data_IF_936407274116
#
_entry.id   IF_936407274116
#
_cell.length_a   1.000
_cell.length_b   1.000
_cell.length_c   1.000
_cell.angle_alpha   90.00
_cell.angle_beta   90.00
_cell.angle_gamma   90.00
#
_symmetry.space_group_name_H-M   'P 1'
#
loop_
_entity.id
_entity.type
_entity.pdbx_description
1 polymer ?
#
# COMPACT_ATOMS: atom_id res chain seq x y z
N UNK A 1 20.12 -5.32 18.61
CA UNK A 1 21.31 -5.18 17.39
C UNK A 1 22.84 -4.80 18.24
N UNK A 2 23.38 -5.63 17.58
CA UNK A 2 24.98 -5.37 17.88
C UNK A 2 25.57 -4.62 17.67
N UNK A 3 26.27 -3.88 18.90
CA UNK A 3 26.69 -2.52 19.07
C UNK A 3 27.97 -2.56 17.90
N UNK A 4 28.06 -2.84 16.47
CA UNK A 4 29.82 -2.09 16.15
C UNK A 4 30.46 -0.97 16.02
N UNK A 5 30.79 -0.50 16.74
CA UNK A 5 32.23 0.27 16.62
C UNK A 5 31.96 1.51 16.07
N UNK A 6 30.42 2.20 16.43
CA UNK A 6 30.46 3.57 15.92
C UNK A 6 30.26 3.79 14.50
N UNK A 7 30.17 2.69 13.79
CA UNK A 7 30.03 2.64 12.64
C UNK A 7 28.58 2.41 12.02
N UNK A 8 27.65 1.72 13.05
CA UNK A 8 26.64 1.73 13.00
C UNK A 8 25.64 3.51 12.64
N UNK A 9 26.87 4.17 13.54
CA UNK A 9 26.10 5.54 13.49
C UNK A 9 26.53 6.57 12.06
N UNK A 10 27.72 6.19 11.63
CA UNK A 10 28.25 6.70 10.60
C UNK A 10 27.66 6.01 9.20
N UNK A 11 27.25 4.72 8.90
CA UNK A 11 26.12 4.28 8.24
C UNK A 11 24.62 4.47 8.29
N UNK A 12 24.11 4.83 9.65
CA UNK A 12 22.81 5.15 9.68
C UNK A 12 22.84 7.13 8.66
N UNK A 13 24.27 7.44 9.21
CA UNK A 13 23.68 8.87 8.93
C UNK A 13 24.29 9.41 7.28
N UNK A 14 25.41 8.45 6.81
CA UNK A 14 24.94 7.83 5.19
C UNK A 14 23.74 7.82 4.46
N UNK A 15 23.41 6.43 4.83
CA UNK A 15 21.76 6.42 4.97
C UNK A 15 20.87 7.55 5.00
N UNK A 16 20.41 8.14 5.68
CA UNK A 16 19.91 9.24 6.19
C UNK A 16 20.02 10.33 5.01
N UNK A 17 21.60 10.67 4.78
CA UNK A 17 21.44 11.60 3.77
C UNK A 17 21.19 11.59 2.60
N UNK A 18 21.86 9.85 2.04
CA UNK A 18 21.02 9.32 0.81
C UNK A 18 19.41 9.01 0.91
N UNK A 19 19.16 8.78 1.78
CA UNK A 19 17.51 8.89 1.65
C UNK A 19 17.30 10.60 1.70
N UNK A 20 17.52 11.48 2.46
CA UNK A 20 16.71 12.53 2.25
C UNK A 20 16.71 13.51 1.05
N UNK A 21 17.94 13.17 0.14
CA UNK A 21 18.75 13.41 -0.98
C UNK A 21 17.31 13.30 -2.19
N UNK A 22 17.33 11.85 -1.94
CA UNK A 22 16.43 11.12 -2.87
C UNK A 22 15.18 11.62 -3.05
N UNK A 23 14.41 11.24 -1.45
CA UNK A 23 13.13 10.86 -1.18
C UNK A 23 12.37 12.74 -1.18
N UNK A 24 11.49 13.06 -2.04
CA UNK A 24 10.83 14.21 -1.95
C UNK A 24 9.43 14.03 -1.27
N UNK A 25 9.17 13.74 -0.30
CA UNK A 25 8.00 13.08 0.73
C UNK A 25 6.66 14.81 0.18
N UNK A 26 5.63 13.90 0.04
CA UNK A 26 4.38 14.68 -0.27
C UNK A 26 4.01 13.83 0.70
N UNK A 27 3.28 15.14 1.88
CA UNK A 27 2.53 14.70 3.49
C UNK A 27 1.28 14.93 2.86
N UNK A 28 0.79 13.34 3.09
CA UNK A 28 -1.30 13.40 3.39
C UNK A 28 -1.97 13.30 4.53
N UNK A 29 -2.78 13.95 5.01
CA UNK A 29 -3.31 15.41 4.94
C UNK A 29 -1.86 16.26 4.82
N UNK A 30 -1.76 17.27 3.75
CA UNK A 30 -1.11 18.58 4.24
C UNK A 30 -1.03 19.09 5.46
N UNK A 31 -2.22 19.52 6.18
CA UNK A 31 -2.51 20.19 7.24
C UNK A 31 -1.77 19.63 8.61
N UNK A 32 -1.26 19.81 9.56
CA UNK A 32 -1.73 19.49 10.65
C UNK A 32 -2.64 19.83 11.49
N UNK A 33 -3.73 20.48 11.48
CA UNK A 33 -5.17 20.47 11.47
C UNK A 33 -6.22 19.89 10.94
N UNK A 34 -5.74 19.04 10.51
CA UNK A 34 -6.67 18.11 9.69
C UNK A 34 -6.12 16.95 10.12
N UNK A 35 -5.12 16.67 11.19
CA UNK A 35 -4.61 15.66 11.79
C UNK A 35 -5.38 15.61 13.11
N UNK A 36 -6.31 15.12 14.09
CA UNK A 36 -6.99 15.18 15.10
C UNK A 36 -6.12 14.91 16.00
N UNK A 37 -4.66 14.95 15.73
CA UNK A 37 -4.04 14.34 17.21
C UNK A 37 -3.31 15.09 18.09
N UNK A 38 -3.73 15.15 18.82
CA UNK A 38 -3.00 16.05 20.29
C UNK A 38 -1.80 15.75 20.48
N UNK A 39 -1.16 16.75 20.48
CA UNK A 39 0.44 16.90 20.99
C UNK A 39 0.99 16.41 22.34
N UNK A 40 0.36 16.45 23.36
CA UNK A 40 -0.20 16.95 25.05
C UNK A 40 0.20 15.56 25.06
N UNK A 41 -0.65 14.56 24.55
CA UNK A 41 -1.02 13.28 24.71
C UNK A 41 0.40 12.51 24.19
N UNK A 42 1.23 11.38 24.55
CA UNK A 42 1.80 10.22 24.07
C UNK A 42 1.46 9.69 23.13
N UNK A 43 2.18 9.90 21.57
CA UNK A 43 1.95 9.20 20.40
C UNK A 43 2.69 8.50 20.18
N UNK A 44 2.22 7.38 19.69
CA UNK A 44 2.65 5.95 18.90
C UNK A 44 2.25 5.87 17.72
N UNK A 45 3.83 6.27 16.74
CA UNK A 45 3.37 5.68 15.43
C UNK A 45 3.12 4.68 14.54
N UNK A 46 2.19 3.97 14.17
CA UNK A 46 1.72 2.39 13.81
C UNK A 46 2.59 2.64 12.36
N UNK A 47 3.25 1.15 12.12
CA UNK A 47 3.97 1.33 10.81
C UNK A 47 3.73 -0.14 10.29
N UNK A 48 2.70 -0.17 9.07
CA UNK A 48 2.56 -2.17 8.92
C UNK A 48 3.78 -2.98 8.94
N UNK A 49 4.69 -2.76 8.10
CA UNK A 49 5.93 -3.75 7.87
C UNK A 49 7.54 -2.77 8.75
N UNK A 50 8.15 -3.76 9.49
CA UNK A 50 9.33 -3.40 9.80
C UNK A 50 10.53 -2.69 9.05
N UNK A 51 10.77 -1.33 9.02
CA UNK A 51 11.62 -1.02 8.14
C UNK A 51 12.52 0.74 8.29
N UNK A 52 13.68 0.64 8.19
CA UNK A 52 14.16 1.58 8.62
C UNK A 52 14.23 2.78 7.95
N UNK A 53 13.81 2.53 6.57
CA UNK A 53 13.84 3.46 5.64
C UNK A 53 12.60 4.80 5.93
N UNK A 54 11.29 3.59 6.22
CA UNK A 54 10.14 4.25 6.66
C UNK A 54 10.16 5.04 7.59
N UNK A 55 10.53 4.31 8.69
CA UNK A 55 10.95 4.83 10.06
C UNK A 55 11.89 6.30 9.70
N UNK A 56 12.60 6.30 9.28
CA UNK A 56 13.59 7.58 8.99
C UNK A 56 13.02 8.72 8.12
N UNK A 57 12.01 8.30 6.90
CA UNK A 57 10.77 8.89 6.33
C UNK A 57 9.97 9.36 7.18
N UNK A 58 9.20 8.86 7.75
CA UNK A 58 8.14 9.64 8.80
C UNK A 58 8.64 10.39 9.74
N UNK A 59 9.82 10.33 10.31
CA UNK A 59 10.54 10.66 11.41
C UNK A 59 10.83 12.07 10.67
N UNK A 60 11.24 12.41 9.41
CA UNK A 60 12.03 13.28 9.50
C UNK A 60 10.47 14.11 8.70
N UNK A 61 9.07 13.91 8.37
CA UNK A 61 7.75 14.36 8.18
C UNK A 61 6.86 14.63 9.63
N UNK A 62 7.21 13.75 10.30
CA UNK A 62 6.63 14.56 11.62
C UNK A 62 7.49 15.88 12.51
N UNK A 63 8.64 15.88 11.92
CA UNK A 63 9.48 17.17 12.70
C UNK A 63 8.79 17.99 11.72
N UNK A 64 8.91 18.16 10.11
CA UNK A 64 7.54 18.88 9.45
C UNK A 64 6.92 19.76 9.62
N UNK A 65 5.93 18.54 10.18
CA UNK A 65 4.94 18.75 10.52
C UNK A 65 4.49 19.35 12.11
N UNK A 66 5.61 19.43 12.71
CA UNK A 66 5.67 19.76 14.16
C UNK A 66 5.03 19.25 15.19
N UNK A 67 4.90 17.28 14.82
CA UNK A 67 4.38 16.16 15.59
C UNK A 67 5.85 16.10 16.23
N UNK A 68 4.74 15.14 17.29
CA UNK A 68 6.02 14.61 18.20
C UNK A 68 7.39 13.70 17.60
N UNK A 69 8.52 14.16 18.09
CA UNK A 69 9.33 13.57 16.75
C UNK A 69 9.86 11.95 17.34
N UNK A 70 9.53 10.67 16.95
CA UNK A 70 9.60 9.77 17.41
C UNK A 70 10.61 9.27 17.43
N UNK A 71 11.77 9.57 17.28
CA UNK A 71 13.15 9.34 17.64
C UNK A 71 13.63 9.90 19.38
N UNK A 72 12.93 10.88 19.84
CA UNK A 72 13.28 11.40 21.11
C UNK A 72 12.58 10.44 22.13
N UNK A 73 11.82 9.21 21.95
CA UNK A 73 10.90 8.03 22.64
C UNK A 73 9.93 8.49 22.78
N UNK A 74 9.07 7.16 23.55
CA UNK A 74 7.69 7.43 24.19
C UNK A 74 7.65 7.12 25.60
N UNK A 75 7.10 7.70 26.00
CA UNK A 75 6.45 7.88 27.60
C UNK A 75 5.56 8.04 28.22
N UNK A 76 5.05 6.89 28.60
CA UNK A 76 3.49 6.59 29.24
C UNK A 76 3.64 6.18 31.10
N UNK A 77 3.39 6.64 31.56
CA UNK A 77 3.62 6.86 33.40
C UNK A 77 4.98 6.89 33.70
N UNK A 78 5.21 5.44 33.78
CA UNK A 78 6.65 4.83 34.04
C UNK A 78 7.17 3.66 32.66
N UNK A 79 6.37 3.62 32.17
CA UNK A 79 6.81 2.81 30.91
C UNK A 79 7.56 4.16 29.78
N UNK A 80 8.67 3.42 29.44
CA UNK A 80 9.40 4.32 28.36
C UNK A 80 9.75 3.58 27.22
N UNK A 81 9.88 3.94 26.03
CA UNK A 81 10.78 3.01 25.52
C UNK A 81 12.11 4.28 24.26
N UNK A 82 12.98 3.64 23.69
CA UNK A 82 13.78 4.47 22.71
C UNK A 82 12.79 5.35 21.29
N UNK A 83 11.86 4.05 21.03
CA UNK A 83 11.24 4.76 20.15
C UNK A 83 9.89 5.11 20.28
N UNK A 84 9.21 5.89 19.64
CA UNK A 84 7.80 6.39 19.49
C UNK A 84 6.80 5.11 18.28
N UNK A 85 7.95 4.18 18.15
CA UNK A 85 7.12 3.58 16.43
C UNK A 85 6.67 2.28 17.36
N UNK A 86 5.47 1.67 15.87
CA UNK A 86 5.36 0.35 16.55
C UNK A 86 5.00 -0.28 15.29
N UNK A 87 5.48 -1.72 15.03
CA UNK A 87 5.60 -2.57 13.39
C UNK A 87 4.43 -3.46 13.69
N UNK A 88 3.86 -3.59 12.85
CA UNK A 88 2.66 -4.77 12.50
C UNK A 88 3.07 -6.14 12.70
N UNK A 89 4.28 -6.01 11.90
CA UNK A 89 4.27 -7.51 10.97
C UNK A 89 6.17 -7.24 10.96
N UNK A 90 6.64 -8.64 11.31
CA UNK A 90 7.94 -8.42 11.77
C UNK A 90 8.69 -9.76 10.74
N UNK A 91 9.48 -8.66 9.83
CA UNK A 91 10.31 -9.83 9.02
C UNK A 91 10.52 -10.89 9.64
N UNK A 92 9.91 -11.75 8.75
CA UNK A 92 10.13 -13.43 8.68
C UNK A 92 11.84 -13.69 8.57
N UNK A 93 12.50 -14.26 8.64
CA UNK A 93 13.69 -14.98 8.31
C UNK A 93 14.12 -15.21 6.76
N UNK A 94 15.29 -15.12 6.15
CA UNK A 94 15.00 -15.25 4.88
C UNK A 94 13.95 -16.28 4.01
N UNK A 95 13.88 -17.68 4.58
CA UNK A 95 13.61 -18.82 4.15
C UNK A 95 11.77 -18.88 4.69
N UNK A 96 11.33 -18.00 5.75
CA UNK A 96 10.02 -17.86 6.43
C UNK A 96 9.25 -17.13 5.31
N UNK A 97 8.37 -17.89 5.11
CA UNK A 97 7.46 -17.03 4.16
C UNK A 97 5.98 -16.59 4.47
N UNK A 98 6.07 -16.76 5.52
CA UNK A 98 5.19 -16.29 6.96
C UNK A 98 5.64 -15.04 7.42
N UNK A 99 4.48 -13.92 7.12
CA UNK A 99 4.55 -13.23 7.88
C UNK A 99 4.19 -13.37 9.63
N UNK A 100 5.03 -13.19 10.60
CA UNK A 100 4.98 -13.30 11.72
C UNK A 100 4.05 -12.45 12.27
N UNK A 101 2.91 -12.87 13.02
CA UNK A 101 1.91 -12.12 13.46
C UNK A 101 2.12 -11.15 14.78
N UNK A 102 2.11 -10.01 14.61
CA UNK A 102 2.24 -8.68 15.63
C UNK A 102 3.93 -9.05 15.84
N UNK A 103 4.88 -8.33 15.09
CA UNK A 103 6.20 -7.66 15.26
C UNK A 103 6.57 -7.80 16.80
N UNK A 104 5.97 -7.16 17.51
CA UNK A 104 6.34 -6.12 18.87
C UNK A 104 5.26 -6.11 19.61
N UNK A 105 4.28 -7.39 19.96
CA UNK A 105 3.21 -7.74 20.95
C UNK A 105 3.69 -7.00 22.39
N UNK A 106 4.83 -7.33 23.04
CA UNK A 106 5.26 -6.84 24.67
C UNK A 106 5.26 -4.98 24.50
N UNK A 107 5.59 -4.19 23.17
CA UNK A 107 5.56 -3.14 22.96
C UNK A 107 4.07 -2.61 23.90
N UNK A 108 3.02 -3.13 23.13
CA UNK A 108 1.22 -2.84 23.39
C UNK A 108 1.53 -3.37 24.29
N UNK A 109 1.88 -4.34 24.90
CA UNK A 109 1.34 -4.86 26.42
C UNK A 109 1.70 -4.06 26.96
N UNK A 110 3.05 -3.73 27.28
CA UNK A 110 3.44 -2.65 28.51
C UNK A 110 2.70 -1.33 28.12
N UNK A 111 2.27 -1.09 27.68
CA UNK A 111 2.09 0.34 27.18
C UNK A 111 0.10 0.17 27.91
N UNK A 112 -0.21 -1.24 27.95
CA UNK A 112 -1.60 -1.54 27.99
C UNK A 112 -1.50 -1.58 29.58
N UNK A 113 -0.54 -2.33 29.94
CA UNK A 113 -0.58 -2.49 31.83
C UNK A 113 0.05 -1.18 32.15
N UNK A 114 0.28 -0.23 31.70
CA UNK A 114 0.24 1.15 32.59
C UNK A 114 -0.98 1.94 32.38
N UNK A 115 -1.37 1.51 31.14
CA UNK A 115 -2.97 2.37 31.19
C UNK A 115 -4.12 1.74 32.42
N UNK A 116 -3.74 0.62 32.31
CA UNK A 116 -4.68 -0.40 33.91
C UNK A 116 -4.49 0.29 34.91
N UNK A 117 -3.13 -0.08 35.28
CA UNK A 117 -2.25 1.14 36.74
C UNK A 117 -2.53 2.63 36.77
N UNK A 118 -2.92 3.13 35.46
CA UNK A 118 -3.38 4.89 35.65
C UNK A 118 -4.07 5.03 35.07
N UNK A 119 -6.08 5.20 35.24
CA UNK A 119 -7.09 4.90 34.57
C UNK A 119 -7.02 7.09 33.40
N UNK A 120 -5.67 7.69 34.39
CA UNK A 120 -6.16 8.99 33.24
C UNK A 120 -4.92 9.13 32.48
N UNK A 121 -4.14 8.55 32.24
CA UNK A 121 -3.45 8.07 31.13
C UNK A 121 -4.01 7.77 30.00
N UNK A 122 -3.30 8.02 28.70
CA UNK A 122 -4.24 7.59 27.08
C UNK A 122 -2.89 7.40 26.47
N UNK A 123 -2.90 6.85 24.94
CA UNK A 123 -1.74 6.74 24.33
C UNK A 123 -2.71 6.76 23.00
N UNK A 124 -1.95 7.77 21.83
CA UNK A 124 -2.93 7.88 20.95
C UNK A 124 -1.77 7.15 19.85
N UNK A 125 -2.25 6.09 19.50
CA UNK A 125 -2.07 5.12 17.53
C UNK A 125 -1.83 5.69 16.82
N UNK A 126 -1.24 6.51 15.84
CA UNK A 126 -1.42 7.26 14.73
C UNK A 126 -0.75 6.10 13.69
N UNK A 127 -1.79 5.69 12.72
CA UNK A 127 -1.25 4.87 11.65
C UNK A 127 -0.55 5.74 10.63
N UNK A 128 0.75 5.24 10.09
CA UNK A 128 1.27 5.84 9.05
C UNK A 128 1.47 5.22 8.36
N UNK A 129 1.72 5.01 6.63
CA UNK A 129 1.73 4.45 5.38
C UNK A 129 2.67 5.58 4.51
N UNK A 130 3.57 4.49 4.06
CA UNK A 130 4.53 5.25 3.03
C UNK A 130 4.41 4.78 1.78
N UNK A 131 4.31 5.21 0.34
CA UNK A 131 3.98 4.81 -0.81
C UNK A 131 5.09 5.47 -2.06
N UNK A 132 6.09 4.64 -1.79
CA UNK A 132 7.29 4.98 -2.75
C UNK A 132 6.74 5.09 -4.04
N UNK A 133 5.77 5.73 -4.40
CA UNK A 133 5.33 5.47 -5.95
C UNK A 133 3.49 5.14 -5.90
N UNK A 134 2.98 4.95 -6.87
CA UNK A 134 1.65 5.00 -7.06
C UNK A 134 1.49 3.49 -8.21
N UNK A 135 2.22 2.84 -7.67
CA UNK A 135 2.62 1.47 -8.99
C UNK A 135 2.13 0.14 -8.11
N UNK A 136 1.30 -0.17 -9.04
CA UNK A 136 0.13 -1.36 -8.05
C UNK A 136 1.25 -2.90 -8.03
N UNK A 137 0.67 -3.38 -6.92
CA UNK A 137 1.78 -4.71 -6.38
C UNK A 137 2.05 -5.81 -7.46
N UNK A 138 1.15 -5.96 -8.25
CA UNK A 138 1.54 -6.75 -9.34
C UNK A 138 1.73 -6.24 -10.51
N UNK A 139 3.10 -5.04 -10.34
CA UNK A 139 3.39 -4.82 -11.74
C UNK A 139 4.54 -6.02 -11.65
N UNK A 140 4.51 -6.68 -13.03
CA UNK A 140 5.30 -7.49 -13.67
C UNK A 140 6.38 -7.11 -14.28
N UNK A 141 6.46 -6.00 -14.22
CA UNK A 141 6.97 -5.04 -15.26
C UNK A 141 8.53 -4.50 -14.48
N UNK A 142 8.30 -3.91 -12.62
CA UNK A 142 9.67 -3.36 -12.22
C UNK A 142 10.39 -4.42 -12.33
N UNK A 143 10.18 -5.82 -11.83
CA UNK A 143 10.94 -6.97 -11.79
C UNK A 143 10.71 -8.22 -12.98
N UNK A 144 10.10 -7.98 -14.23
CA UNK A 144 10.97 -8.94 -14.65
C UNK A 144 12.46 -9.32 -15.05
N UNK A 145 12.80 -7.62 -14.29
CA UNK A 145 14.00 -6.94 -14.46
C UNK A 145 14.89 -6.63 -13.47
N UNK A 146 15.01 -7.45 -12.71
CA UNK A 146 16.14 -7.23 -11.99
C UNK A 146 16.58 -8.73 -12.39
N UNK A 147 15.91 -9.93 -12.15
CA UNK A 147 16.54 -11.31 -12.74
C UNK A 147 15.45 -12.18 -13.08
N UNK A 148 15.31 -12.41 -14.25
CA UNK A 148 14.67 -13.55 -14.70
C UNK A 148 15.30 -14.50 -14.17
N UNK A 149 15.04 -15.52 -13.48
CA UNK A 149 14.98 -16.93 -12.87
C UNK A 149 16.11 -17.47 -12.09
N UNK A 150 16.32 -16.84 -11.53
CA UNK A 150 17.53 -17.27 -10.09
C UNK A 150 18.15 -16.95 -8.64
N UNK A 151 17.87 -15.27 -8.66
CA UNK A 151 18.32 -14.72 -7.44
C UNK A 151 17.01 -13.79 -6.39
N UNK A 152 16.79 -14.60 -5.57
CA UNK A 152 15.87 -13.57 -4.77
C UNK A 152 16.99 -12.46 -4.11
N UNK A 153 16.43 -11.42 -4.84
CA UNK A 153 17.53 -10.04 -3.86
C UNK A 153 16.67 -9.41 -2.60
N UNK A 154 17.62 -9.76 -1.89
CA UNK A 154 16.80 -9.22 -0.30
C UNK A 154 15.90 -7.95 -0.34
N UNK A 155 15.28 -8.12 0.30
CA UNK A 155 14.73 -7.27 0.71
C UNK A 155 14.36 -5.26 0.70
N UNK A 156 15.70 -5.47 0.96
CA UNK A 156 16.37 -4.33 1.30
C UNK A 156 16.87 -3.94 0.26
N UNK A 157 17.76 -4.08 -0.67
CA UNK A 157 17.99 -4.11 -2.19
C UNK A 157 17.04 -3.43 -2.96
N UNK A 158 16.05 -4.47 -2.91
CA UNK A 158 14.75 -3.83 -3.52
C UNK A 158 14.29 -2.81 -2.83
N UNK A 159 13.78 -2.59 -1.77
CA UNK A 159 13.55 -1.26 -1.24
C UNK A 159 14.59 0.20 -1.61
N UNK A 160 15.84 0.03 -1.72
CA UNK A 160 16.74 0.72 -2.18
C UNK A 160 16.80 1.15 -3.81
N UNK A 161 16.41 0.03 -4.65
CA UNK A 161 16.09 0.88 -6.03
C UNK A 161 14.66 1.23 -5.97
N UNK A 162 13.70 0.64 -5.39
CA UNK A 162 12.42 1.86 -5.84
C UNK A 162 12.49 2.84 -5.16
N UNK A 163 13.36 3.20 -4.35
CA UNK A 163 13.40 4.43 -3.43
C UNK A 163 14.33 5.64 -4.42
N UNK A 164 15.26 4.68 -5.11
CA UNK A 164 16.41 5.52 -6.45
C UNK A 164 15.57 5.76 -7.58
N UNK A 165 14.29 5.17 -7.91
CA UNK A 165 13.41 5.07 -9.10
C UNK A 165 12.41 6.13 -8.81
N UNK A 166 11.88 5.60 -7.07
CA UNK A 166 10.50 6.38 -7.35
C UNK A 166 10.46 7.37 -6.12
N UNK A 167 11.55 7.42 -4.96
CA UNK A 167 11.77 8.15 -3.96
C UNK A 167 11.21 9.92 -4.41
N UNK A 168 11.37 10.36 -5.04
CA UNK A 168 10.90 11.89 -5.52
C UNK A 168 9.23 11.86 -5.73
N UNK A 169 8.67 10.85 -5.62
CA UNK A 169 7.25 10.28 -5.91
C UNK A 169 6.46 9.90 -4.50
N UNK A 170 7.15 9.84 -3.64
CA UNK A 170 7.39 9.24 -2.36
C UNK A 170 5.84 9.85 -1.53
N UNK A 171 4.62 9.37 -1.02
CA UNK A 171 3.39 9.80 -0.55
C UNK A 171 3.81 8.88 0.73
N UNK A 172 3.11 10.33 2.27
CA UNK A 172 3.26 9.72 4.06
C UNK A 172 2.17 9.90 3.80
N UNK A 173 1.20 8.95 4.46
CA UNK A 173 0.04 9.46 4.51
C UNK A 173 -0.12 9.35 6.20
N UNK A 174 -0.68 10.05 6.88
CA UNK A 174 -0.95 9.92 8.14
C UNK A 174 -2.39 9.58 8.56
N UNK A 175 -3.05 8.92 9.62
CA UNK A 175 -4.52 8.63 9.66
C UNK A 175 -4.81 9.28 10.86
N UNK A 176 -6.15 9.01 10.88
CA UNK A 176 -7.02 9.09 12.18
C UNK A 176 -6.09 8.81 13.40
N UNK A 177 -5.83 9.14 14.85
CA UNK A 177 -5.13 8.45 15.98
C UNK A 177 -6.48 7.73 16.51
N UNK A 178 -6.17 6.47 17.04
CA UNK A 178 -7.02 5.28 17.86
C UNK A 178 -6.40 5.66 18.79
N UNK A 179 -7.02 6.03 19.96
CA UNK A 179 -7.08 6.27 21.29
C UNK A 179 -6.53 5.02 22.11
N UNK A 180 -5.47 4.42 22.64
CA UNK A 180 -5.36 3.15 23.41
C UNK A 180 -6.61 2.68 24.40
N UNK A 181 -6.52 4.17 25.25
CA UNK A 181 -7.39 3.72 26.38
C UNK A 181 -8.64 3.40 25.94
N UNK A 182 -9.25 4.32 24.77
CA UNK A 182 -11.25 3.84 24.37
C UNK A 182 -10.94 1.93 24.02
N UNK A 183 -9.87 1.65 23.56
CA UNK A 183 -9.76 0.19 23.18
C UNK A 183 -9.92 -0.65 24.23
N UNK A 184 -8.92 -0.27 25.19
CA UNK A 184 -9.21 -0.92 26.90
C UNK A 184 -10.90 -0.80 27.20
N UNK A 185 -11.36 0.24 27.33
CA UNK A 185 -12.56 0.56 28.21
C UNK A 185 -13.51 -0.23 27.59
N UNK A 186 -13.40 -1.29 26.27
CA UNK A 186 -14.30 -2.35 25.92
C UNK A 186 -14.66 -3.01 26.98
N UNK A 187 -13.31 -3.21 27.83
CA UNK A 187 -13.48 -4.80 28.80
C UNK A 187 -13.14 -5.80 28.16
N UNK A 188 -11.86 -5.71 27.09
CA UNK A 188 -11.43 -7.07 26.29
C UNK A 188 -10.48 -7.14 27.47
N UNK A 189 -10.00 -8.31 27.74
CA UNK A 189 -8.61 -9.14 28.04
C UNK A 189 -7.15 -8.51 27.16
N UNK A 190 -6.50 -8.57 27.41
CA UNK A 190 -4.84 -7.56 27.09
C UNK A 190 -4.33 -8.04 25.80
N UNK A 191 -4.51 -9.61 25.92
CA UNK A 191 -4.22 -10.15 24.28
C UNK A 191 -5.16 -10.37 23.32
N UNK A 192 -6.23 -9.87 24.08
CA UNK A 192 -7.19 -10.06 22.81
C UNK A 192 -7.62 -8.58 22.33
N UNK A 193 -7.57 -7.69 23.40
CA UNK A 193 -7.27 -6.13 22.99
C UNK A 193 -6.22 -5.89 22.32
N UNK A 194 -4.63 -6.49 22.20
CA UNK A 194 -3.72 -6.26 21.32
C UNK A 194 -4.37 -7.01 19.57
N UNK A 195 -4.71 -8.21 19.60
CA UNK A 195 -5.23 -8.55 18.57
C UNK A 195 -6.20 -8.22 17.60
N UNK A 196 -7.08 -7.56 18.54
CA UNK A 196 -7.91 -6.64 17.70
C UNK A 196 -7.57 -4.91 17.51
N UNK A 197 -6.61 -4.80 18.01
CA UNK A 197 -5.93 -3.41 17.53
C UNK A 197 -4.58 -3.66 16.15
N UNK A 198 -4.44 -5.26 16.43
CA UNK A 198 -3.36 -5.81 14.95
C UNK A 198 -4.53 -6.22 13.98
N UNK A 199 -6.22 -6.84 13.96
CA UNK A 199 -6.53 -6.68 12.96
C UNK A 199 -7.00 -5.51 12.51
N UNK A 200 -7.91 -4.37 13.03
CA UNK A 200 -8.22 -3.04 12.87
C UNK A 200 -7.21 -2.45 12.19
N UNK A 201 -5.89 -2.34 12.45
CA UNK A 201 -4.77 -1.42 12.00
C UNK A 201 -4.60 -2.18 10.47
N UNK A 202 -4.33 -3.74 10.29
CA UNK A 202 -4.21 -4.49 9.19
C UNK A 202 -5.29 -4.45 8.06
N UNK A 203 -6.64 -4.20 8.38
CA UNK A 203 -7.74 -3.93 8.19
C UNK A 203 -7.52 -2.43 7.23
N UNK A 204 -7.02 -1.42 8.15
CA UNK A 204 -6.76 -0.30 7.62
C UNK A 204 -5.95 0.37 6.48
N UNK A 205 -4.99 -0.39 6.95
CA UNK A 205 -3.34 -0.42 5.70
C UNK A 205 -3.55 -0.94 4.83
N UNK A 206 -4.66 -1.93 4.72
CA UNK A 206 -5.28 -2.87 3.15
C UNK A 206 -6.11 -1.75 2.69
N UNK A 207 -7.38 -1.55 3.10
CA UNK A 207 -8.12 -0.28 2.67
C UNK A 207 -7.30 1.01 1.77
N UNK A 208 -6.64 1.40 3.05
CA UNK A 208 -6.10 2.54 2.38
C UNK A 208 -4.47 2.36 1.46
N UNK A 209 -4.15 1.05 0.99
CA UNK A 209 -3.33 0.53 0.47
C UNK A 209 -4.34 0.14 -1.40
N UNK A 210 -5.14 0.09 -1.16
CA UNK A 210 -6.67 -0.48 -2.17
C UNK A 210 -6.97 1.06 -2.90
N UNK A 211 -7.08 1.88 -2.03
CA UNK A 211 -7.33 3.40 -2.30
C UNK A 211 -6.55 3.90 -3.20
N UNK A 212 -5.37 4.27 -2.15
CA UNK A 212 -4.49 4.69 -2.78
C UNK A 212 -3.48 4.19 -4.60
N UNK A 213 -3.39 2.84 -4.55
CA UNK A 213 -2.81 2.17 -5.57
C UNK A 213 -3.62 1.09 -6.51
N UNK A 214 -5.12 0.86 -5.45
CA UNK A 214 -5.67 0.23 -6.40
C UNK A 214 -5.66 -0.98 -6.20
N UNK A 215 -6.95 -2.21 -6.23
CA UNK A 215 -6.91 -3.70 -6.04
C UNK A 215 -6.18 -4.46 -6.31
N UNK A 216 -5.68 -5.20 -5.63
CA UNK A 216 -4.76 -6.36 -6.19
C UNK A 216 -5.12 -7.37 -7.23
N UNK A 217 -4.61 -6.96 -8.69
CA UNK A 217 -5.16 -7.35 -9.76
C UNK A 217 -4.66 -8.89 -9.73
N UNK A 218 -6.40 -9.80 -9.87
CA UNK A 218 -5.91 -11.01 -10.23
C UNK A 218 -5.46 -11.04 -11.26
N UNK A 219 -4.27 -12.22 -11.58
CA UNK A 219 -3.53 -12.81 -12.95
C UNK A 219 -4.46 -12.78 -14.37
N UNK A 220 -4.20 -12.53 -15.16
CA UNK A 220 -4.88 -12.26 -15.97
C UNK A 220 -5.68 -13.41 -16.47
N UNK A 221 -4.88 -14.08 -16.51
CA UNK A 221 -4.95 -16.21 -16.76
C UNK A 221 -6.27 -16.28 -15.53
N UNK A 222 -6.35 -15.91 -14.55
CA UNK A 222 -7.03 -16.71 -13.37
C UNK A 222 -8.69 -15.36 -13.82
N UNK A 223 -8.80 -14.30 -13.89
CA UNK A 223 -9.81 -13.51 -14.55
C UNK A 223 -10.49 -13.84 -15.65
N UNK A 224 -9.34 -14.31 -16.85
CA UNK A 224 -10.43 -15.32 -17.71
C UNK A 224 -11.04 -16.11 -18.07
N UNK A 225 -9.78 -17.67 -16.73
CA UNK A 225 -10.83 -18.27 -16.16
C UNK A 225 -12.35 -18.20 -15.62
N UNK A 226 -12.02 -17.40 -14.86
CA UNK A 226 -13.17 -17.13 -13.76
C UNK A 226 -14.43 -16.23 -14.60
N UNK A 227 -14.09 -15.77 -16.04
CA UNK A 227 -15.21 -15.22 -17.03
C UNK A 227 -15.69 -16.40 -17.28
N UNK A 228 -14.42 -17.33 -17.79
CA UNK A 228 -15.23 -18.20 -19.02
C UNK A 228 -16.21 -19.79 -17.80
N UNK A 229 -16.10 -19.47 -16.88
CA UNK A 229 -17.20 -19.74 -15.84
C UNK A 229 -18.05 -19.44 -15.43
N UNK A 230 -18.48 -18.14 -15.72
CA UNK A 230 -19.79 -17.23 -15.43
C UNK A 230 -21.04 -17.88 -16.23
N UNK A 231 -22.21 -18.35 -15.73
CA UNK A 231 -23.07 -18.58 -15.98
C UNK A 231 -23.97 -18.00 -17.31
N UNK A 232 -23.61 -16.73 -17.64
CA UNK A 232 -24.02 -16.09 -19.18
C UNK A 232 -22.99 -16.69 -19.76
N UNK A 233 -21.65 -16.70 -19.73
CA UNK A 233 -20.24 -16.80 -20.85
C UNK A 233 -20.88 -18.39 -21.05
N UNK A 234 -20.75 -19.00 -20.18
CA UNK A 234 -21.13 -20.67 -20.62
C UNK A 234 -22.14 -20.93 -21.09
N UNK A 235 -23.39 -20.70 -21.05
CA UNK A 235 -24.63 -20.68 -21.72
C UNK A 235 -24.47 -19.96 -23.24
N UNK A 236 -23.45 -18.87 -23.73
CA UNK A 236 -23.61 -18.48 -24.58
C UNK A 236 -22.38 -19.47 -25.53
N UNK A 237 -21.29 -20.46 -24.71
CA UNK A 237 -20.35 -21.19 -25.14
C UNK A 237 -21.38 -22.29 -25.97
N UNK A 238 -22.16 -22.32 -25.06
CA UNK A 238 -23.49 -23.73 -25.21
C UNK A 238 -24.34 -23.50 -25.81
N UNK A 239 -25.11 -22.19 -26.46
CA UNK A 239 -25.64 -22.00 -27.62
C UNK A 239 -24.51 -21.77 -28.91
N UNK A 240 -23.89 -21.72 -28.89
CA UNK A 240 -22.90 -21.61 -30.16
C UNK A 240 -22.27 -22.90 -30.66
N UNK A 241 -21.83 -23.87 -29.23
CA UNK A 241 -21.88 -24.84 -29.59
C UNK A 241 -22.93 -26.18 -30.75
N UNK A 242 -24.01 -25.64 -30.23
CA UNK A 242 -25.37 -26.26 -30.95
C UNK A 242 -25.40 -25.49 -31.98
N UNK A 243 -24.92 -23.87 -32.34
CA UNK A 243 -25.35 -23.62 -33.83
C UNK A 243 -23.76 -24.04 -34.49
N UNK A 244 -22.78 -24.40 -33.94
CA UNK A 244 -22.02 -24.76 -34.82
C UNK A 244 -21.67 -26.21 -35.53
N UNK A 245 -22.69 -27.10 -34.77
CA UNK A 245 -23.40 -28.19 -35.46
C UNK A 245 -22.08 -29.53 -36.48
N UNK A 246 -21.19 -29.08 -36.73
CA UNK A 246 -20.29 -29.59 -37.80
C UNK A 246 -19.28 -30.77 -37.59
N UNK A 247 -19.66 -30.66 -36.08
CA UNK A 247 -18.59 -31.97 -35.69
C UNK A 247 -18.90 -32.38 -34.45
N UNK A 248 -17.95 -33.55 -33.32
CA UNK A 248 -18.85 -34.03 -32.50
C UNK A 248 -18.45 -32.89 -31.15
N UNK A 249 -19.82 -33.13 -30.57
CA UNK A 249 -20.12 -32.75 -29.14
C UNK A 249 -19.05 -31.68 -28.77
N UNK A 250 -18.08 -32.40 -28.34
CA UNK A 250 -16.96 -32.49 -27.17
C UNK A 250 -15.85 -31.68 -28.30
N UNK A 251 -15.80 -31.51 -29.55
CA UNK A 251 -14.86 -31.16 -30.43
C UNK A 251 -15.49 -29.32 -30.67
N UNK A 252 -16.77 -29.24 -30.87
CA UNK A 252 -17.01 -27.94 -30.89
C UNK A 252 -17.44 -26.91 -29.65
N UNK A 253 -17.74 -27.72 -28.55
CA UNK A 253 -17.66 -26.92 -27.33
C UNK A 253 -16.33 -26.42 -27.08
N UNK A 254 -15.18 -27.45 -27.05
CA UNK A 254 -13.35 -26.79 -26.53
C UNK A 254 -12.80 -25.59 -28.11
N UNK A 255 -13.77 -25.93 -29.13
CA UNK A 255 -13.65 -24.39 -30.37
C UNK A 255 -14.47 -23.51 -29.80
N UNK A 256 -15.46 -23.44 -29.48
CA UNK A 256 -16.51 -22.50 -28.77
C UNK A 256 -15.65 -21.76 -28.09
N UNK A 257 -15.14 -22.82 -26.68
CA UNK A 257 -14.61 -22.22 -25.35
C UNK A 257 -13.37 -21.69 -25.90
N UNK A 258 -12.64 -22.58 -26.89
CA UNK A 258 -11.04 -21.55 -27.13
C UNK A 258 -11.28 -19.98 -28.04
N UNK A 259 -12.27 -19.64 -28.62
CA UNK A 259 -12.88 -18.60 -29.21
C UNK A 259 -13.57 -17.45 -28.30
N UNK A 260 -13.90 -18.22 -27.07
CA UNK A 260 -14.13 -17.60 -26.06
C UNK A 260 -13.30 -16.58 -24.82
N UNK A 261 -11.94 -17.83 -24.97
CA UNK A 261 -11.11 -17.50 -24.34
C UNK A 261 -10.34 -16.07 -25.39
N UNK A 262 -10.27 -16.34 -26.47
CA UNK A 262 -9.62 -15.58 -27.40
C UNK A 262 -10.38 -14.10 -27.22
N UNK A 263 -11.72 -13.97 -27.12
CA UNK A 263 -12.57 -12.67 -27.01
C UNK A 263 -11.70 -12.00 -25.71
N UNK A 264 -11.78 -13.19 -24.61
CA UNK A 264 -11.68 -12.54 -23.21
C UNK A 264 -10.11 -11.98 -23.18
N UNK A 265 -9.53 -12.65 -24.21
CA UNK A 265 -7.96 -12.03 -24.00
C UNK A 265 -7.39 -10.95 -24.48
N UNK A 266 -8.26 -10.88 -25.68
CA UNK A 266 -8.27 -9.49 -26.26
C UNK A 266 -9.22 -8.50 -25.47
N UNK A 267 -10.28 -8.50 -24.87
CA UNK A 267 -10.49 -7.00 -24.54
C UNK A 267 -10.04 -7.15 -22.99
N UNK A 268 -9.51 -7.77 -22.61
CA UNK A 268 -8.81 -7.99 -21.03
C UNK A 268 -7.45 -7.13 -21.52
N UNK A 269 -7.22 -5.94 -21.36
CA UNK A 269 -5.57 -5.50 -21.68
C UNK A 269 -4.88 -5.89 -20.25
N UNK A 270 -3.49 -6.12 -20.98
CA UNK A 270 -2.62 -6.19 -19.56
C UNK A 270 -1.96 -4.99 -19.04
N UNK A 271 -2.63 -4.93 -17.74
CA UNK A 271 -2.27 -3.09 -17.23
C UNK A 271 -0.68 -3.46 -16.60
N UNK A 272 0.23 -2.05 -17.64
CA UNK A 272 1.29 -1.90 -17.35
C UNK A 272 1.89 -0.71 -16.67
N UNK A 273 1.42 -0.71 -15.60
CA UNK A 273 2.03 1.18 -14.82
C UNK A 273 2.94 1.78 -15.71
N UNK A 274 4.11 1.06 -15.66
CA UNK A 274 5.60 1.10 -16.50
C UNK A 274 5.34 1.82 -17.94
N UNK A 275 4.35 1.07 -18.66
CA UNK A 275 4.05 1.33 -19.99
C UNK A 275 3.09 2.72 -19.87
N UNK A 276 2.30 2.80 -18.98
CA UNK A 276 1.36 3.95 -18.82
C UNK A 276 2.10 5.52 -18.76
N UNK A 277 3.15 5.11 -17.65
CA UNK A 277 4.34 6.02 -17.34
C UNK A 277 5.22 6.64 -18.59
N UNK A 278 5.54 5.16 -19.32
CA UNK A 278 6.15 6.18 -20.75
C UNK A 278 4.87 6.67 -21.30
N UNK A 279 3.71 6.63 -21.82
CA UNK A 279 2.61 6.94 -22.32
C UNK A 279 2.70 8.19 -21.88
N UNK A 280 2.60 8.50 -20.58
CA UNK A 280 2.19 9.46 -19.82
C UNK A 280 3.36 10.76 -20.14
N UNK A 281 4.39 10.48 -20.40
CA UNK A 281 5.94 11.14 -20.56
C UNK A 281 5.38 11.42 -21.78
N UNK A 282 5.73 10.60 -23.05
CA UNK A 282 5.13 10.56 -24.49
C UNK A 282 4.19 11.67 -24.82
N UNK A 283 3.13 10.90 -24.23
CA UNK A 283 2.01 11.98 -24.31
C UNK A 283 1.82 13.28 -23.84
N UNK A 284 1.93 13.56 -22.99
CA UNK A 284 2.09 14.96 -22.49
C UNK A 284 3.46 16.07 -23.23
N UNK A 285 4.82 15.34 -23.35
CA UNK A 285 5.03 16.02 -24.56
C UNK A 285 4.32 16.23 -25.71
N UNK A 286 3.50 15.19 -26.29
CA UNK A 286 3.22 15.55 -27.35
C UNK A 286 1.96 16.31 -27.77
N UNK A 287 1.33 16.47 -26.62
CA UNK A 287 -0.06 17.19 -26.73
C UNK A 287 0.45 18.72 -26.00
N UNK A 288 1.75 18.81 -25.09
CA UNK A 288 2.20 20.29 -25.03
C UNK A 288 2.70 20.64 -26.22
N UNK A 289 2.79 20.33 -27.34
CA UNK A 289 3.38 20.27 -28.26
C UNK A 289 2.51 20.73 -29.23
N UNK A 290 1.36 19.80 -29.59
CA UNK A 290 0.34 20.01 -30.77
C UNK A 290 -0.55 20.97 -30.60
N UNK A 291 -0.83 20.71 -29.04
CA UNK A 291 -2.13 21.94 -28.33
C UNK A 291 -1.39 22.35 -26.98
N UNK A 292 -2.14 23.41 -26.25
CA UNK A 292 -2.55 23.58 -25.00
C UNK A 292 -2.39 22.83 -24.00
N UNK A 293 -1.60 21.52 -24.18
CA UNK A 293 -2.41 20.37 -23.11
C UNK A 293 -3.72 19.71 -23.09
N UNK A 294 -3.66 19.28 -21.40
CA UNK A 294 -4.82 18.86 -21.58
C UNK A 294 -5.52 19.23 -20.30
N UNK A 295 -6.83 19.61 -20.31
CA UNK A 295 -7.67 19.99 -18.55
C UNK A 295 -8.37 18.69 -18.82
N UNK A 296 -8.52 18.62 -17.08
CA UNK A 296 -9.12 17.45 -17.08
C UNK A 296 -10.42 18.30 -15.79
N UNK A 297 -11.78 18.52 -16.40
CA UNK A 297 -12.66 19.16 -15.28
C UNK A 297 -13.41 17.85 -14.82
N UNK A 298 -14.15 18.63 -13.19
CA UNK A 298 -14.97 17.75 -12.79
C UNK A 298 -14.04 16.32 -11.64
N UNK A 299 -13.18 16.14 -11.46
CA UNK A 299 -12.40 15.29 -11.05
C UNK A 299 -12.51 15.22 -9.27
N UNK A 300 -12.71 15.98 -8.77
CA UNK A 300 -13.04 16.31 -7.50
C UNK A 300 -14.35 15.66 -7.39
N UNK A 301 -15.53 15.61 -7.90
CA UNK A 301 -16.58 14.99 -8.28
C UNK A 301 -16.70 13.65 -8.12
N UNK A 302 -15.61 13.11 -9.48
CA UNK A 302 -15.68 12.01 -9.90
C UNK A 302 -14.72 10.96 -8.79
N UNK A 303 -13.84 11.64 -7.28
CA UNK A 303 -13.28 11.49 -6.53
C UNK A 303 -14.21 10.49 -5.76
N UNK A 304 -15.24 11.77 -5.34
CA UNK A 304 -15.52 11.45 -4.31
C UNK A 304 -17.02 10.13 -4.24
N UNK A 305 -17.27 10.21 -5.72
CA UNK A 305 -18.31 8.97 -6.25
C UNK A 305 -17.30 7.68 -6.24
N UNK A 306 -16.12 7.78 -6.01
CA UNK A 306 -15.17 6.41 -6.94
C UNK A 306 -14.92 5.58 -5.66
N UNK A 307 -15.25 6.31 -4.51
CA UNK A 307 -14.37 5.80 -3.29
C UNK A 307 -15.55 4.28 -2.80
N UNK A 308 -17.39 4.59 -3.40
CA UNK A 308 -17.85 3.71 -3.23
C UNK A 308 -18.75 3.05 -4.15
N UNK A 309 -18.19 3.13 -5.29
CA UNK A 309 -18.75 2.80 -6.91
C UNK A 309 -17.47 2.55 -7.34
N UNK A 310 -17.52 1.34 -8.34
CA UNK A 310 -16.75 0.75 -10.09
C UNK A 310 -16.87 2.12 -11.16
N UNK A 311 -15.86 2.78 -11.33
CA UNK A 311 -15.81 3.59 -11.97
C UNK A 311 -15.46 3.06 -13.44
N UNK A 312 -16.67 2.85 -14.24
CA UNK A 312 -16.25 2.15 -16.26
C UNK A 312 -15.97 3.66 -16.40
N UNK A 313 -15.05 3.67 -17.82
CA UNK A 313 -14.50 4.73 -18.54
C UNK A 313 -14.90 3.88 -19.64
N UNK A 314 -15.86 4.83 -20.36
CA UNK A 314 -16.55 4.09 -21.66
C UNK A 314 -15.66 5.63 -22.37
N UNK A 315 -14.95 5.67 -24.13
CA UNK A 315 -14.82 6.50 -25.10
C UNK A 315 -15.49 7.03 -25.44
N UNK A 316 -15.71 8.39 -25.26
CA UNK A 316 -16.58 9.12 -25.59
C UNK A 316 -16.28 10.36 -27.12
N UNK A 317 -16.00 10.08 -27.99
CA UNK A 317 -15.33 11.42 -28.86
C UNK A 317 -16.08 12.04 -29.18
N UNK A 318 -15.44 13.26 -29.03
CA UNK A 318 -16.65 14.75 -29.40
C UNK A 318 -15.53 15.14 -30.39
N UNK A 319 -15.97 15.16 -31.96
CA UNK A 319 -15.42 15.53 -33.23
C UNK A 319 -14.15 16.85 -33.06
N UNK A 320 -14.76 17.71 -32.10
CA UNK A 320 -13.52 18.85 -32.02
C UNK A 320 -12.54 18.60 -31.44
N UNK A 321 -11.14 18.18 -31.52
CA UNK A 321 -10.20 18.42 -30.13
C UNK A 321 -9.18 19.88 -30.37
#
# INVERSE_FOLDING_TARGET
MTHWLGLDLLFVWLVKRFLFWMVRAQVQPESRDSLSINPDLPVCYVLKNESLADYLVMARECINLELPDPSKGLKVGNYQHKRASYFLTGKGWIWERREKALAQPHKLLSMIDELEQNPQLDVQLVPVSLFYGRAPARENSIFKILFSDTWRVPGLLRKLLIIMIQGRQTVVHFDEPVSLRSVLNEGLPKERAVRKLGRVFRTHFRRLREAVIGPDLSHRRTMVNALLRMPSVTAAIDAETRRSGKGSKKVDRRKAQATARAYANEIAADYSHSVIRIYYLVLTWLWNKLYNGVSVNGFDRLKKVATDNEVIYVPCHRSHI
#
